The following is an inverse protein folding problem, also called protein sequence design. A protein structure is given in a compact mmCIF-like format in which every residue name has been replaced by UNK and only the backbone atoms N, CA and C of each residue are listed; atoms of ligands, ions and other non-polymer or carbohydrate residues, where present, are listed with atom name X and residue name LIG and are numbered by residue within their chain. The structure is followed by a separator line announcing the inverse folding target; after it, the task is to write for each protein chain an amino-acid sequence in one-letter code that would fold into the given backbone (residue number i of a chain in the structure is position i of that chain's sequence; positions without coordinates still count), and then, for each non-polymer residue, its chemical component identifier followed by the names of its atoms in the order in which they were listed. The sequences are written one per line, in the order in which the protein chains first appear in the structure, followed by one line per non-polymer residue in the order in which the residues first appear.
data_IF_993181008047
#
_entry.id   IF_993181008047
#
_cell.length_a   1.000
_cell.length_b   1.000
_cell.length_c   1.000
_cell.angle_alpha   90.00
_cell.angle_beta   90.00
_cell.angle_gamma   90.00
#
_symmetry.space_group_name_H-M   'P 1'
#
loop_
_entity.id
_entity.type
_entity.pdbx_description
1 polymer ?
#
# COMPACT_ATOMS: atom_id res chain seq x y z
N UNK A 1 3.67 -0.42 3.03
CA UNK A 1 4.48 -1.32 2.64
C UNK A 1 5.58 -0.36 1.95
N UNK A 2 7.18 -1.08 1.98
CA UNK A 2 8.11 -0.55 1.33
C UNK A 2 8.32 -0.55 -0.11
N UNK A 3 7.14 -1.42 -0.83
CA UNK A 3 7.63 -1.53 -2.15
C UNK A 3 7.21 -0.28 -3.15
N UNK A 4 6.57 0.16 -2.74
CA UNK A 4 5.79 1.70 -3.54
C UNK A 4 6.73 2.85 -2.79
N UNK A 5 7.96 2.71 -1.95
CA UNK A 5 8.37 3.78 -1.82
C UNK A 5 9.98 4.24 -2.66
N UNK A 6 10.04 5.66 -2.50
CA UNK A 6 11.38 5.43 -3.09
C UNK A 6 12.59 4.60 -3.33
N UNK A 7 13.77 4.30 -4.10
CA UNK A 7 14.81 3.64 -3.48
C UNK A 7 15.36 4.37 -2.47
N UNK A 8 15.83 5.43 -2.66
CA UNK A 8 16.74 6.47 -1.90
C UNK A 8 15.96 6.28 -0.47
N UNK A 9 15.15 6.70 0.08
CA UNK A 9 14.12 6.64 1.14
C UNK A 9 14.59 4.87 1.73
N UNK A 10 14.44 4.27 0.91
CA UNK A 10 14.57 2.94 1.28
C UNK A 10 16.15 2.58 1.64
N UNK A 11 16.56 2.99 1.32
CA UNK A 11 18.43 2.96 1.11
C UNK A 11 18.70 3.25 2.04
N UNK A 12 18.39 4.65 2.81
CA UNK A 12 18.40 5.34 3.97
C UNK A 12 18.17 4.86 4.98
N UNK A 13 16.70 3.98 5.07
CA UNK A 13 16.23 2.99 6.18
C UNK A 13 16.93 1.96 6.39
N UNK A 14 17.98 1.62 5.25
CA UNK A 14 18.46 -0.04 5.94
C UNK A 14 20.48 0.38 6.03
N UNK A 15 20.90 1.64 5.59
CA UNK A 15 22.24 2.06 5.57
C UNK A 15 22.53 2.70 6.45
N UNK A 16 21.94 3.99 7.33
CA UNK A 16 22.16 4.71 8.15
C UNK A 16 21.97 3.69 9.52
N UNK A 17 23.61 3.18 9.12
CA UNK A 17 23.71 2.96 11.05
C UNK A 17 24.68 3.81 11.85
N UNK A 18 24.07 4.66 11.35
CA UNK A 18 24.42 5.88 12.50
C UNK A 18 23.55 5.13 13.44
N UNK A 19 24.44 4.26 14.67
CA UNK A 19 23.87 3.73 15.92
C UNK A 19 23.59 5.07 17.42
N UNK A 20 23.64 6.02 17.17
CA UNK A 20 22.94 6.89 17.68
C UNK A 20 22.03 7.95 17.27
N UNK A 21 21.34 7.81 16.22
CA UNK A 21 20.32 7.89 16.03
C UNK A 21 19.48 7.04 15.30
N UNK A 22 19.26 5.91 15.59
CA UNK A 22 18.02 5.35 16.07
C UNK A 22 17.62 5.35 17.11
N UNK A 23 16.68 6.52 17.53
CA UNK A 23 15.50 6.80 18.52
C UNK A 23 14.75 5.87 17.10
N UNK A 24 14.80 4.58 17.64
CA UNK A 24 13.41 3.27 16.99
C UNK A 24 12.13 5.04 17.59
N UNK A 25 11.64 5.21 16.74
CA UNK A 25 10.21 6.05 16.68
C UNK A 25 9.13 4.84 17.58
N UNK A 26 9.40 5.26 18.80
CA UNK A 26 8.74 4.33 19.96
C UNK A 26 7.30 4.66 19.70
N UNK A 27 6.61 3.98 19.07
CA UNK A 27 5.31 3.71 18.70
C UNK A 27 4.37 4.53 19.81
N UNK A 28 4.09 6.09 19.50
CA UNK A 28 3.31 6.66 20.85
C UNK A 28 1.96 5.69 21.05
N UNK A 29 1.22 5.98 21.83
CA UNK A 29 -0.25 5.73 22.29
C UNK A 29 -1.13 6.16 21.49
N UNK A 30 -1.52 7.26 20.67
CA UNK A 30 -1.60 7.82 19.70
C UNK A 30 -1.64 6.63 18.21
N UNK A 31 -0.21 6.33 18.19
CA UNK A 31 0.00 5.72 16.97
C UNK A 31 -0.69 4.45 16.98
N UNK A 32 -0.65 3.77 18.06
CA UNK A 32 -1.75 2.24 18.21
C UNK A 32 -2.85 2.84 18.27
N UNK A 33 -3.55 3.48 18.73
CA UNK A 33 -5.05 4.15 18.53
C UNK A 33 -5.37 4.26 16.95
N UNK A 34 -4.39 4.84 16.11
CA UNK A 34 -4.36 4.78 14.32
C UNK A 34 -4.55 3.61 13.91
N UNK A 35 -3.55 3.10 14.37
CA UNK A 35 -3.54 1.17 13.79
C UNK A 35 -4.74 0.21 14.12
N UNK A 36 -5.47 0.91 15.62
CA UNK A 36 -6.36 -0.11 15.45
C UNK A 36 -7.20 0.57 15.06
N UNK A 37 -7.61 2.11 14.50
CA UNK A 37 -9.14 2.40 13.60
C UNK A 37 -8.51 1.85 12.55
N UNK A 38 -7.54 1.48 11.72
CA UNK A 38 -7.26 1.05 10.60
C UNK A 38 -7.64 -0.44 10.50
N UNK A 39 -7.48 -1.35 11.44
CA UNK A 39 -8.28 -2.62 11.14
C UNK A 39 -9.42 -2.97 11.75
N UNK A 40 -10.11 -2.02 12.75
CA UNK A 40 -11.58 -1.80 12.99
C UNK A 40 -12.42 -1.36 11.60
N UNK A 41 -12.00 -0.15 10.91
CA UNK A 41 -12.46 0.02 9.57
C UNK A 41 -12.60 -1.29 8.21
N UNK A 42 -11.41 -1.25 8.45
CA UNK A 42 -11.33 -2.96 7.42
C UNK A 42 -12.55 -4.01 7.85
N UNK A 43 -12.66 -4.09 9.04
CA UNK A 43 -13.55 -5.37 9.37
C UNK A 43 -15.11 -4.83 8.95
N UNK A 44 -15.18 -3.25 8.91
CA UNK A 44 -16.45 -2.63 9.30
C UNK A 44 -16.40 -3.11 7.57
N UNK A 45 -15.69 -2.39 6.89
CA UNK A 45 -15.58 -2.30 5.18
C UNK A 45 -16.03 -4.07 4.50
N UNK A 46 -15.28 -5.17 5.35
CA UNK A 46 -15.62 -6.46 5.26
C UNK A 46 -17.23 -6.89 5.33
N UNK A 47 -17.26 -6.49 6.83
CA UNK A 47 -18.53 -6.88 7.20
C UNK A 47 -19.93 -6.09 6.59
N UNK A 48 -19.92 -4.68 5.27
CA UNK A 48 -20.75 -3.96 4.94
C UNK A 48 -20.63 -4.83 3.59
N UNK A 49 -19.56 -5.07 3.20
CA UNK A 49 -19.41 -6.12 1.89
C UNK A 49 -20.25 -7.45 1.45
N UNK A 50 -20.22 -7.77 2.50
CA UNK A 50 -20.94 -9.02 3.01
C UNK A 50 -22.27 -8.92 3.18
N UNK A 51 -23.08 -7.48 4.05
CA UNK A 51 -24.43 -7.63 4.44
C UNK A 51 -25.12 -6.98 2.77
N UNK A 52 -23.78 -6.31 2.21
CA UNK A 52 -24.32 -5.91 0.57
C UNK A 52 -24.51 -7.51 -0.13
N UNK A 53 -24.42 -8.23 0.38
CA UNK A 53 -24.61 -9.73 -0.69
C UNK A 53 -23.27 -10.09 -1.36
N UNK A 54 -21.84 -9.54 -1.16
CA UNK A 54 -20.56 -9.89 -1.77
C UNK A 54 -20.01 -10.80 -1.67
N UNK A 55 -19.38 -11.95 -2.23
CA UNK A 55 -18.30 -12.96 -1.42
C UNK A 55 -17.26 -12.07 -1.07
N UNK A 56 -16.88 -12.65 -0.08
CA UNK A 56 -15.33 -12.37 0.43
C UNK A 56 -15.09 -13.41 1.19
N UNK A 57 -13.36 -13.35 0.43
CA UNK A 57 -12.76 -14.71 0.51
C UNK A 57 -11.22 -14.51 0.81
N UNK A 58 -10.85 -15.96 0.63
CA UNK A 58 -8.99 -15.50 0.98
C UNK A 58 -8.08 -14.06 1.80
N UNK A 59 -9.21 -13.58 3.05
CA UNK A 59 -8.56 -13.03 3.76
C UNK A 59 -7.15 -13.24 4.40
N UNK A 60 -6.47 -12.53 4.74
CA UNK A 60 -4.99 -12.38 5.21
C UNK A 60 -4.07 -13.39 4.51
N UNK A 61 -4.51 -13.76 3.72
CA UNK A 61 -4.09 -14.71 2.65
C UNK A 61 -2.01 -14.48 2.45
N UNK A 62 -1.45 -14.62 3.08
CA UNK A 62 -0.15 -14.79 2.69
C UNK A 62 0.27 -15.14 1.49
N UNK A 63 0.78 -14.36 0.48
CA UNK A 63 1.21 -14.18 -0.69
C UNK A 63 2.66 -13.77 -0.52
N UNK A 64 3.92 -14.69 -2.05
CA UNK A 64 4.99 -13.96 -1.64
C UNK A 64 4.99 -13.99 -3.60
N UNK A 65 5.89 -12.75 -3.60
CA UNK A 65 6.78 -12.13 -5.03
C UNK A 65 7.96 -11.77 -4.75
N UNK A 66 8.90 -12.68 -5.60
CA UNK A 66 10.37 -12.73 -5.52
C UNK A 66 11.03 -12.43 -4.18
N UNK A 67 10.36 -14.09 -3.37
CA UNK A 67 10.90 -13.51 -2.26
C UNK A 67 10.31 -12.86 -1.15
N UNK A 68 9.95 -11.87 -1.20
CA UNK A 68 9.17 -10.87 -0.72
C UNK A 68 7.41 -11.39 0.11
N UNK A 69 7.28 -11.35 1.47
CA UNK A 69 5.95 -12.02 1.81
C UNK A 69 5.36 -10.63 2.04
N UNK A 70 4.12 -10.78 1.55
CA UNK A 70 3.05 -9.92 2.25
C UNK A 70 1.79 -10.90 2.63
N UNK A 71 0.87 -10.08 3.28
CA UNK A 71 -0.73 -10.59 3.05
C UNK A 71 -2.14 -9.59 2.90
N UNK A 72 -2.27 -10.05 1.43
CA UNK A 72 -3.68 -9.62 1.16
C UNK A 72 -4.83 -9.14 2.27
N UNK A 73 -5.87 -8.57 1.82
CA UNK A 73 -6.67 -8.20 2.67
C UNK A 73 -8.03 -9.42 2.14
N UNK A 74 -7.73 -9.33 1.03
CA UNK A 74 -9.07 -9.99 0.48
C UNK A 74 -9.63 -10.28 -0.94
N UNK A 75 -10.40 -10.96 -0.81
CA UNK A 75 -11.31 -10.89 -2.84
C UNK A 75 -12.58 -10.52 -2.20
N UNK A 76 -13.07 -9.57 -3.64
CA UNK A 76 -14.38 -9.92 -2.97
C UNK A 76 -15.43 -9.74 -4.74
N UNK A 77 -15.90 -10.91 -4.50
CA UNK A 77 -16.35 -11.46 -5.89
C UNK A 77 -15.39 -11.87 -7.03
N UNK A 78 -14.55 -12.64 -5.99
CA UNK A 78 -13.42 -12.83 -7.29
C UNK A 78 -12.40 -11.79 -7.57
N UNK A 79 -12.21 -10.32 -7.37
CA UNK A 79 -11.87 -9.38 -7.62
C UNK A 79 -10.92 -9.03 -6.23
N UNK A 80 -9.50 -9.24 -6.27
CA UNK A 80 -8.43 -8.61 -5.45
C UNK A 80 -8.80 -7.32 -4.94
N UNK A 81 -9.18 -7.09 -3.58
CA UNK A 81 -9.27 -6.47 -3.14
C UNK A 81 -8.84 -6.01 -1.77
N UNK A 82 -7.95 -4.41 -1.52
CA UNK A 82 -7.31 -3.76 -0.41
C UNK A 82 -8.26 -3.02 0.06
N UNK A 83 -8.36 -2.72 1.71
CA UNK A 83 -9.50 -2.28 2.65
C UNK A 83 -8.45 -1.09 3.12
N UNK A 84 -9.11 0.18 2.10
CA UNK A 84 -8.46 1.65 3.26
C UNK A 84 -9.11 2.11 3.79
N UNK A 85 -8.71 2.90 4.80
CA UNK A 85 -9.36 3.93 5.86
C UNK A 85 -8.74 5.46 5.35
N UNK A 86 -9.35 6.17 4.63
CA UNK A 86 -8.40 7.46 4.52
C UNK A 86 -9.17 9.06 4.86
N UNK A 87 -8.14 9.66 5.15
CA UNK A 87 -8.53 10.90 5.43
C UNK A 87 -10.00 11.37 4.17
N UNK A 88 -10.85 12.49 4.28
CA UNK A 88 -11.23 12.93 3.06
C UNK A 88 -10.26 13.59 2.05
N UNK A 89 -9.41 14.02 2.14
CA UNK A 89 -8.11 14.80 1.31
C UNK A 89 -7.61 13.51 0.46
N UNK A 90 -7.14 12.31 0.90
CA UNK A 90 -6.66 11.30 0.55
C UNK A 90 -7.72 10.04 -0.10
N UNK A 91 -8.98 10.11 0.60
CA UNK A 91 -10.10 9.04 -0.24
C UNK A 91 -10.72 10.06 -1.78
N UNK A 92 -10.60 11.40 -1.60
CA UNK A 92 -10.73 12.05 -2.94
C UNK A 92 -9.95 11.79 -4.20
N UNK A 93 -8.38 11.33 -3.94
CA UNK A 93 -8.23 10.98 -4.89
C UNK A 93 -8.22 9.51 -5.27
N UNK A 94 -8.21 8.52 -4.85
CA UNK A 94 -8.99 7.49 -4.23
C UNK A 94 -10.65 7.47 -5.43
N UNK A 95 -11.61 8.31 -5.06
CA UNK A 95 -12.66 8.66 -5.68
C UNK A 95 -12.57 9.32 -6.74
N UNK A 96 -11.92 9.72 -7.75
CA UNK A 96 -11.48 10.98 -9.01
C UNK A 96 -10.25 9.88 -9.74
N UNK A 97 -9.78 9.16 -9.29
CA UNK A 97 -8.60 8.26 -9.92
C UNK A 97 -6.77 9.11 -9.97
N UNK A 98 -7.13 10.27 -9.18
CA UNK A 98 -6.00 10.74 -8.97
C UNK A 98 -5.06 10.44 -8.10
N UNK A 99 -5.03 9.16 -7.56
CA UNK A 99 -4.32 8.07 -6.80
C UNK A 99 -3.42 7.58 -8.14
N UNK A 100 -3.83 7.02 -9.01
CA UNK A 100 -2.78 6.43 -9.97
C UNK A 100 -1.81 8.14 -10.61
N UNK A 101 -1.89 9.04 -10.21
CA UNK A 101 -0.48 10.20 -10.69
C UNK A 101 0.16 10.56 -9.05
N UNK A 102 -0.61 10.22 -7.90
CA UNK A 102 -0.29 11.11 -6.98
C UNK A 102 -0.57 10.10 -5.08
N UNK A 103 0.38 9.05 -5.57
CA UNK A 103 0.46 7.78 -4.99
C UNK A 103 1.67 7.68 -3.85
N UNK A 104 1.36 8.54 -2.64
CA UNK A 104 2.68 8.97 -1.50
C UNK A 104 3.18 7.89 -0.72
N UNK A 105 2.19 7.19 -0.67
CA UNK A 105 2.26 5.64 0.60
C UNK A 105 2.45 4.42 -0.77
N UNK A 106 2.45 4.43 -2.24
CA UNK A 106 2.97 3.09 -3.23
C UNK A 106 1.47 2.35 -2.86
N UNK A 107 0.43 2.69 -3.06
CA UNK A 107 -0.69 1.89 -2.66
C UNK A 107 -0.50 0.75 -3.88
N UNK A 108 -0.58 1.79 -5.00
CA UNK A 108 -1.00 0.85 -6.46
C UNK A 108 0.48 -0.26 -6.56
N UNK A 109 1.80 -0.11 -5.97
CA UNK A 109 2.10 -0.84 -6.43
C UNK A 109 2.65 -2.49 -5.15
N UNK A 110 2.04 -2.12 -3.84
CA UNK A 110 1.48 -3.22 -3.21
C UNK A 110 0.56 -3.73 -3.72
N UNK A 111 -0.74 -3.15 -4.06
CA UNK A 111 -1.92 -3.97 -4.67
C UNK A 111 -0.83 -4.99 -6.05
N UNK A 112 -0.22 -4.23 -6.72
CA UNK A 112 0.29 -4.78 -8.04
C UNK A 112 1.15 -5.93 -7.58
N UNK A 113 1.89 -6.31 -6.33
CA UNK A 113 2.51 -6.92 -6.29
C UNK A 113 1.56 -8.40 -5.80
N UNK A 114 0.39 -7.81 -4.88
CA UNK A 114 -0.43 -8.79 -4.66
C UNK A 114 -1.48 -9.69 -5.84
N UNK A 115 -1.16 -8.52 -7.24
CA UNK A 115 -2.50 -9.03 -8.54
C UNK A 115 -1.29 -10.05 -9.19
N UNK A 116 0.01 -9.58 -9.25
CA UNK A 116 1.01 -10.25 -9.59
C UNK A 116 1.00 -11.86 -8.67
N UNK A 117 1.04 -11.99 -8.04
CA UNK A 117 1.30 -13.36 -6.94
C UNK A 117 -0.13 -14.12 -7.28
N UNK A 118 -1.56 -13.33 -7.29
CA UNK A 118 -2.54 -14.35 -7.72
C UNK A 118 -2.65 -14.20 -8.87
N UNK A 119 -1.79 -13.97 -9.96
CA UNK A 119 -1.90 -13.85 -11.15
C UNK A 119 -3.32 -13.18 -11.95
N UNK A 120 -3.82 -12.19 -11.33
CA UNK A 120 -5.10 -11.40 -11.30
C UNK A 120 -4.79 -10.47 -11.98
N UNK A 121 -5.85 -9.87 -12.62
CA UNK A 121 -5.23 -8.99 -13.98
C UNK A 121 -5.78 -7.32 -13.77
N UNK A 122 -6.95 -7.74 -12.57
CA UNK A 122 -8.03 -6.60 -12.04
C UNK A 122 -7.90 -6.83 -11.00
N UNK A 123 -7.87 -5.81 -10.03
CA UNK A 123 -7.94 -5.64 -8.60
C UNK A 123 -8.70 -3.81 -8.25
N UNK A 124 -8.79 -3.60 -6.95
CA UNK A 124 -9.13 -2.71 -6.62
C UNK A 124 -9.03 -2.06 -5.26
N UNK A 125 -9.25 -0.65 -4.86
CA UNK A 125 -9.49 0.00 -3.41
C UNK A 125 -10.69 0.06 -3.22
N UNK A 126 -10.95 -0.74 -1.85
CA UNK A 126 -12.33 -0.61 -1.49
C UNK A 126 -12.02 0.54 0.02
N UNK A 127 -12.50 2.18 -0.39
CA UNK A 127 -11.92 3.10 0.61
C UNK A 127 -13.02 3.62 1.20
N UNK A 128 -12.75 3.98 2.63
CA UNK A 128 -13.56 4.76 3.65
C UNK A 128 -12.98 6.03 4.15
N UNK A 129 -14.28 6.98 3.57
CA UNK A 129 -13.55 8.22 4.28
C UNK A 129 -13.86 8.02 5.79
N UNK A 130 -13.04 8.26 6.74
CA UNK A 130 -12.96 7.76 8.33
C UNK A 130 -14.06 9.48 8.65
N UNK A 131 -13.84 10.91 8.03
CA UNK A 131 -15.03 12.25 8.19
C UNK A 131 -16.09 11.98 8.10
N UNK A 132 -16.65 11.13 7.01
CA UNK A 132 -18.00 11.39 6.48
C UNK A 132 -18.38 9.90 6.58
N UNK A 133 -17.86 9.11 6.88
CA UNK A 133 -18.10 7.57 6.60
C UNK A 133 -18.79 7.06 4.96
N UNK A 134 -18.36 7.90 3.93
CA UNK A 134 -18.82 7.71 2.13
C UNK A 134 -17.68 6.75 2.15
N UNK A 135 -18.31 5.73 1.23
CA UNK A 135 -17.75 4.47 0.64
C UNK A 135 -17.42 4.89 -0.69
N UNK A 136 -16.32 4.39 -1.26
CA UNK A 136 -16.07 4.42 -2.70
C UNK A 136 -15.10 2.76 -2.96
N UNK A 137 -15.35 2.18 -4.48
CA UNK A 137 -14.80 1.48 -5.00
C UNK A 137 -13.81 2.29 -6.00
N UNK A 138 -12.38 1.84 -6.01
CA UNK A 138 -11.29 2.44 -6.75
C UNK A 138 -10.95 1.40 -7.95
N UNK A 139 -11.35 0.68 -9.03
CA UNK A 139 -10.76 -0.27 -10.15
C UNK A 139 -8.85 0.09 -9.98
N UNK A 140 -8.15 -1.03 -10.48
CA UNK A 140 -7.15 -0.91 -10.45
C UNK A 140 -6.84 -2.11 -11.87
N UNK A 141 -6.16 -1.57 -13.13
CA UNK A 141 -6.43 -2.46 -13.92
C UNK A 141 -5.35 -2.72 -14.90
N UNK A 142 -5.07 -3.50 -14.96
CA UNK A 142 -3.56 -4.24 -15.38
C UNK A 142 -2.21 -3.15 -15.64
N UNK A 143 -3.18 -2.12 -16.59
CA UNK A 143 -2.44 -0.98 -17.28
C UNK A 143 -1.67 -0.27 -16.30
N UNK A 144 -2.54 0.41 -15.20
CA UNK A 144 -2.32 0.39 -14.08
C UNK A 144 -0.93 0.31 -13.12
N UNK A 145 -0.93 -1.04 -13.03
CA UNK A 145 -0.26 -2.23 -12.24
C UNK A 145 1.09 -1.94 -12.64
N UNK A 146 2.55 -1.96 -11.87
CA UNK A 146 3.60 -2.24 -12.06
C UNK A 146 4.45 -3.42 -11.98
N UNK A 147 5.24 -3.83 -12.59
CA UNK A 147 5.67 -4.89 -12.44
C UNK A 147 6.43 -5.10 -10.71
N UNK A 148 5.84 -5.91 -10.13
CA UNK A 148 6.14 -6.14 -8.95
C UNK A 148 7.96 -7.07 -8.36
N UNK A 149 8.05 -7.75 -9.56
CA UNK A 149 9.39 -8.70 -9.65
C UNK A 149 10.67 -7.56 -9.74
N UNK A 150 10.46 -6.84 -11.10
CA UNK A 150 11.65 -5.97 -11.41
C UNK A 150 11.41 -4.58 -10.40
N UNK A 151 10.46 -4.46 -9.92
CA UNK A 151 10.30 -3.66 -8.73
C UNK A 151 10.94 -3.67 -7.13
N UNK A 152 11.27 -5.49 -7.45
CA UNK A 152 11.82 -5.53 -5.87
C UNK A 152 13.20 -6.01 -6.22
N UNK A 153 13.78 -6.35 -7.85
CA UNK A 153 15.01 -6.42 -7.80
C UNK A 153 15.91 -4.98 -7.92
N UNK A 154 15.32 -3.89 -8.63
CA UNK A 154 15.50 -2.82 -8.47
C UNK A 154 15.48 -2.00 -7.50
N UNK A 155 14.78 -2.79 -6.38
CA UNK A 155 15.08 -1.86 -5.04
C UNK A 155 16.16 -2.62 -4.37
N UNK A 156 16.67 -4.74 -4.56
CA UNK A 156 18.08 -5.07 -4.09
C UNK A 156 19.09 -4.50 -4.67
N UNK A 157 18.89 -4.20 -6.01
CA UNK A 157 20.17 -3.78 -6.25
C UNK A 157 20.27 -2.05 -5.94
N UNK A 158 19.21 -1.20 -5.84
CA UNK A 158 20.02 0.12 -4.68
C UNK A 158 20.53 -0.26 -3.41
N UNK A 159 19.74 -1.54 -2.89
CA UNK A 159 20.68 -1.67 -1.52
C UNK A 159 21.97 -2.45 -1.39
N UNK A 160 22.44 -2.66 -2.64
CA UNK A 160 23.40 -3.45 -2.72
C UNK A 160 24.90 -2.35 -2.67
N UNK A 161 24.27 -1.20 -3.50
CA UNK A 161 25.07 0.00 -3.58
C UNK A 161 25.52 0.20 -2.33
N UNK A 162 26.79 1.09 -2.37
CA UNK A 162 27.57 1.48 -0.97
C UNK A 162 26.90 3.03 -1.33
N UNK A 163 26.04 3.65 -2.45
CA UNK A 163 25.95 4.98 -2.84
C UNK A 163 24.58 4.97 -2.77
N UNK A 164 24.35 5.77 -2.33
CA UNK A 164 22.66 6.35 -2.18
C UNK A 164 22.25 6.23 -3.85
N UNK A 165 20.72 6.03 -4.02
CA UNK A 165 20.36 6.08 -5.26
C UNK A 165 19.92 8.16 -5.55
N UNK A 166 19.79 8.35 -7.08
CA UNK A 166 19.63 9.60 -7.23
C UNK A 166 18.47 10.15 -6.65
N UNK A 167 18.10 10.92 -6.05
CA UNK A 167 16.62 11.79 -5.53
C UNK A 167 15.61 11.67 -6.99
N UNK A 168 14.77 11.17 -6.82
CA UNK A 168 13.62 11.07 -7.63
C UNK A 168 12.46 12.29 -7.76
N UNK A 169 12.93 13.58 -7.10
CA UNK A 169 12.31 15.03 -7.25
C UNK A 169 13.42 15.94 -7.51
N UNK A 170 12.88 16.85 -7.76
CA UNK A 170 13.74 17.87 -7.97
C UNK A 170 13.68 18.46 -6.11
N UNK A 171 14.77 19.02 -5.69
CA UNK A 171 14.89 20.49 -4.59
C UNK A 171 13.64 21.33 -4.99
N UNK A 172 12.69 21.83 -4.14
CA UNK A 172 12.00 23.00 -4.60
C UNK A 172 13.24 24.20 -3.86
N UNK A 173 13.22 24.92 -5.14
CA UNK A 173 14.44 26.09 -4.83
C UNK A 173 13.44 26.89 -3.53
N UNK A 174 14.26 26.94 -2.75
CA UNK A 174 14.03 27.80 -1.34
C UNK A 174 13.35 29.24 -1.93
#
# INVERSE_FOLDING_TARGET
SMIGQPNRKIWYSFNNKDDNKKQEEEFTGPDFIKFLYGHILESVLVFLSKTAGHKVSDRQKELVVNDVVGHQDGMVDDVLVDFKSASSFSFKKFKTGKIFQDDPFGYIAQLSAYAQANEVKEAGFVVIDKTTGEITYCPVHHMEMINAEDRIDSIRESLESSIPPERCYSAIPD
#
